data_IF_805579165693
#
_entry.id   IF_805579165693
#
_cell.length_a   1.000
_cell.length_b   1.000
_cell.length_c   1.000
_cell.angle_alpha   90.00
_cell.angle_beta   90.00
_cell.angle_gamma   90.00
#
_symmetry.space_group_name_H-M   'P 1'
#
loop_
_entity.id
_entity.type
_entity.pdbx_description
1 polymer ?
#
# COMPACT_ATOMS: atom_id res chain seq x y z
N UNK A 1 -24.25 26.79 -42.82
CA UNK A 1 -22.70 26.95 -42.09
C UNK A 1 -22.38 25.45 -42.27
N UNK A 2 -21.08 25.46 -43.13
CA UNK A 2 -21.07 24.08 -42.85
C UNK A 2 -20.30 23.00 -42.55
N UNK A 3 -20.78 21.68 -42.27
CA UNK A 3 -20.54 20.86 -41.20
C UNK A 3 -19.21 20.34 -41.30
N UNK A 4 -18.69 20.79 -42.41
CA UNK A 4 -17.20 19.96 -42.60
C UNK A 4 -16.26 20.82 -41.88
N UNK A 5 -16.84 22.34 -42.08
CA UNK A 5 -15.49 23.35 -41.42
C UNK A 5 -16.25 23.10 -39.43
N UNK A 6 -16.90 23.29 -38.91
CA UNK A 6 -17.33 22.53 -37.39
C UNK A 6 -16.21 21.75 -37.09
N UNK A 7 -16.11 20.13 -37.93
CA UNK A 7 -15.63 19.00 -38.06
C UNK A 7 -13.76 19.34 -38.36
N UNK A 8 -13.21 20.25 -38.81
CA UNK A 8 -12.03 20.93 -39.16
C UNK A 8 -11.39 21.81 -38.00
N UNK A 9 -12.84 22.52 -37.26
CA UNK A 9 -12.40 23.05 -36.14
C UNK A 9 -12.10 22.58 -34.78
N UNK A 10 -13.14 20.91 -34.56
CA UNK A 10 -12.72 20.49 -33.74
C UNK A 10 -11.36 19.26 -33.41
N UNK A 11 -11.34 18.56 -34.79
CA UNK A 11 -9.86 18.30 -34.87
C UNK A 11 -8.78 19.34 -34.76
N UNK A 12 -8.54 20.15 -34.99
CA UNK A 12 -7.51 21.29 -34.99
C UNK A 12 -7.69 21.54 -32.84
N UNK A 13 -8.71 21.89 -32.69
CA UNK A 13 -8.76 21.75 -31.14
C UNK A 13 -7.65 20.14 -30.28
N UNK A 14 -8.07 19.09 -30.98
CA UNK A 14 -8.02 18.07 -29.97
C UNK A 14 -6.44 17.60 -30.53
N UNK A 15 -5.43 18.42 -31.51
CA UNK A 15 -4.46 17.98 -31.62
C UNK A 15 -3.22 19.05 -30.64
N UNK A 16 -3.80 20.35 -30.56
CA UNK A 16 -3.22 21.25 -29.89
C UNK A 16 -3.48 20.74 -28.07
N UNK A 17 -3.90 20.15 -27.94
CA UNK A 17 -4.26 20.05 -26.45
C UNK A 17 -3.59 18.45 -26.45
N UNK A 18 -3.39 17.54 -27.35
CA UNK A 18 -2.01 16.89 -27.21
C UNK A 18 -0.79 16.91 -27.20
N UNK A 19 -0.77 18.24 -27.94
CA UNK A 19 0.78 18.94 -28.17
C UNK A 19 1.10 19.65 -26.71
N UNK A 20 -0.14 20.32 -26.05
CA UNK A 20 0.39 20.65 -25.16
C UNK A 20 0.68 19.92 -23.59
N UNK A 21 0.39 18.42 -23.53
CA UNK A 21 0.27 17.26 -22.90
C UNK A 21 1.43 16.63 -22.57
N UNK A 22 2.06 16.82 -24.32
CA UNK A 22 3.56 16.11 -24.36
C UNK A 22 4.24 17.23 -23.96
N UNK A 23 4.36 18.14 -24.31
CA UNK A 23 5.52 19.06 -23.47
C UNK A 23 5.46 19.68 -22.59
N UNK A 24 4.17 19.32 -21.76
CA UNK A 24 5.00 18.94 -20.26
C UNK A 24 5.43 18.00 -19.24
N UNK A 25 5.35 16.81 -20.11
CA UNK A 25 5.50 15.59 -19.90
C UNK A 25 7.44 15.80 -19.83
N UNK A 26 7.64 16.55 -20.44
CA UNK A 26 9.42 16.21 -20.63
C UNK A 26 10.23 17.14 -19.71
N UNK A 27 9.77 18.16 -19.29
CA UNK A 27 9.87 19.08 -17.86
C UNK A 27 9.83 18.98 -16.39
N UNK A 28 9.63 17.41 -16.34
CA UNK A 28 9.57 16.91 -15.20
C UNK A 28 10.66 16.00 -14.83
N UNK A 29 11.09 15.59 -15.70
CA UNK A 29 12.30 14.78 -15.26
C UNK A 29 13.23 15.40 -14.64
N UNK A 30 13.65 15.18 -13.06
CA UNK A 30 14.31 15.17 -12.18
C UNK A 30 15.81 15.28 -12.91
N UNK A 31 16.71 16.43 -13.33
CA UNK A 31 17.86 16.88 -14.05
C UNK A 31 18.45 15.32 -13.15
N UNK A 32 18.88 14.39 -13.42
CA UNK A 32 19.67 13.39 -12.37
C UNK A 32 20.90 13.98 -12.89
N UNK A 33 21.29 14.98 -12.78
CA UNK A 33 22.66 15.59 -12.70
C UNK A 33 23.84 14.57 -12.25
N UNK A 34 24.38 13.84 -12.60
CA UNK A 34 25.34 13.08 -12.20
C UNK A 34 26.52 14.09 -11.19
N UNK A 35 25.99 14.52 -10.35
CA UNK A 35 26.96 15.25 -9.27
C UNK A 35 28.32 14.35 -9.25
N UNK A 36 29.19 14.73 -9.60
CA UNK A 36 30.62 13.85 -9.24
C UNK A 36 30.82 13.73 -7.56
N UNK A 37 30.24 12.42 -7.62
CA UNK A 37 30.59 11.45 -5.97
C UNK A 37 31.67 11.96 -5.56
N UNK A 38 32.98 12.57 -6.09
CA UNK A 38 34.03 12.93 -5.15
C UNK A 38 34.47 13.62 -4.43
N UNK A 39 33.19 14.54 -4.21
CA UNK A 39 33.46 15.37 -3.25
C UNK A 39 32.42 15.58 -2.53
N UNK A 40 32.01 14.80 -1.96
CA UNK A 40 30.94 14.62 -0.51
C UNK A 40 31.64 14.60 0.77
N UNK A 41 32.21 15.50 1.26
CA UNK A 41 32.81 14.68 2.90
C UNK A 41 32.12 13.92 3.40
N UNK A 42 33.28 13.15 4.30
CA UNK A 42 32.68 11.76 5.13
C UNK A 42 31.82 12.33 5.97
N UNK A 43 30.57 11.66 6.61
CA UNK A 43 29.51 12.11 7.47
C UNK A 43 29.47 11.34 8.35
N UNK A 44 29.62 11.88 9.74
CA UNK A 44 28.57 10.74 10.82
C UNK A 44 27.24 10.39 10.44
N UNK A 45 26.75 11.04 10.09
CA UNK A 45 24.74 11.02 9.95
C UNK A 45 24.63 11.54 8.34
N UNK A 46 22.93 11.18 8.21
CA UNK A 46 22.55 11.82 6.74
C UNK A 46 21.47 11.34 7.01
N UNK A 47 20.46 12.97 6.87
CA UNK A 47 18.80 12.50 7.00
C UNK A 47 18.26 12.99 5.86
N UNK A 48 16.88 12.81 5.68
CA UNK A 48 15.89 12.69 4.77
C UNK A 48 14.87 13.18 4.80
N UNK A 49 14.25 14.14 4.66
CA UNK A 49 12.54 13.56 4.66
C UNK A 49 11.88 14.10 3.11
N UNK A 50 11.02 13.62 3.02
CA UNK A 50 10.44 13.64 2.45
C UNK A 50 8.64 13.61 2.27
N UNK A 51 8.03 14.07 0.78
CA UNK A 51 6.07 13.79 0.17
C UNK A 51 6.29 12.86 0.06
N UNK A 52 5.67 11.06 0.83
CA UNK A 52 5.47 9.82 -0.42
C UNK A 52 4.00 10.04 -0.55
N UNK A 53 3.45 9.65 -1.62
CA UNK A 53 2.17 9.59 -2.05
C UNK A 53 2.19 8.02 -3.27
N UNK A 54 2.44 7.42 -1.92
CA UNK A 54 1.50 5.56 -3.17
C UNK A 54 0.84 5.21 -2.12
N UNK A 55 -0.33 4.47 -3.79
CA UNK A 55 -1.59 4.26 -3.07
C UNK A 55 -1.63 2.90 -3.96
N UNK A 56 -2.02 1.91 -3.22
CA UNK A 56 -2.59 0.52 -3.88
C UNK A 56 -4.12 0.33 -3.02
N UNK A 57 -4.93 -0.28 -3.90
CA UNK A 57 -6.61 -0.72 -3.64
C UNK A 57 -6.39 -2.00 -4.24
N UNK A 58 -7.46 -2.44 -3.51
CA UNK A 58 -8.02 -4.17 -3.97
C UNK A 58 -9.74 -3.52 -3.56
N UNK A 59 -10.04 -3.84 -5.03
CA UNK A 59 -12.08 -4.40 -4.59
C UNK A 59 -12.11 -5.56 -5.07
N UNK A 60 -13.20 -6.19 -4.46
CA UNK A 60 -13.09 -7.89 -4.67
C UNK A 60 -12.18 -8.83 -4.09
N UNK A 61 -12.54 -10.12 -4.04
CA UNK A 61 -11.82 -10.85 -3.78
C UNK A 61 -10.68 -11.54 -4.71
N UNK A 62 -9.23 -11.87 -3.58
CA UNK A 62 -8.15 -12.06 -4.19
C UNK A 62 -6.71 -11.70 -3.59
N UNK A 63 -5.85 -12.23 -4.00
CA UNK A 63 -4.86 -11.16 -3.17
C UNK A 63 -4.19 -10.34 -4.25
N UNK A 64 -3.29 -9.07 -4.11
CA UNK A 64 -2.56 -8.19 -4.67
C UNK A 64 -1.26 -7.96 -3.78
N UNK A 65 -0.16 -8.13 -4.25
CA UNK A 65 1.13 -7.90 -4.14
C UNK A 65 1.64 -7.23 -4.78
N UNK A 66 2.14 -5.49 -4.72
CA UNK A 66 2.46 -4.96 -5.19
C UNK A 66 4.54 -4.81 -5.44
N UNK A 67 5.00 -4.85 -6.19
CA UNK A 67 6.29 -5.17 -6.76
C UNK A 67 6.85 -3.75 -5.39
N UNK A 68 8.02 -4.13 -5.32
CA UNK A 68 9.09 -3.26 -4.67
C UNK A 68 9.46 -1.68 -5.08
N UNK A 69 9.04 -0.30 -4.29
CA UNK A 69 9.29 0.61 -4.91
C UNK A 69 10.08 1.34 -3.85
N UNK A 70 10.87 1.96 -4.58
CA UNK A 70 11.74 3.00 -3.62
C UNK A 70 10.62 4.29 -3.39
N UNK A 71 10.79 4.28 -2.22
CA UNK A 71 10.11 5.62 -1.38
C UNK A 71 11.01 6.56 -0.96
N UNK A 72 12.38 6.68 -0.17
CA UNK A 72 13.15 7.48 -0.07
C UNK A 72 14.70 6.81 0.06
N UNK A 73 15.48 8.04 -0.55
CA UNK A 73 17.08 7.44 -0.91
C UNK A 73 18.15 8.69 0.09
N UNK A 74 18.65 8.04 0.51
CA UNK A 74 20.03 8.67 0.85
C UNK A 74 21.24 8.45 0.67
N UNK A 75 22.40 9.27 0.72
CA UNK A 75 23.86 9.10 0.63
C UNK A 75 24.39 9.74 1.81
N UNK A 76 25.69 8.60 1.96
CA UNK A 76 26.47 8.94 2.74
C UNK A 76 27.99 8.50 2.60
N UNK A 77 28.82 9.13 2.93
CA UNK A 77 30.50 9.01 2.40
C UNK A 77 31.07 8.45 3.96
N UNK A 78 31.58 7.22 3.96
CA UNK A 78 32.01 6.22 5.25
C UNK A 78 33.71 7.02 4.91
N UNK A 79 34.16 6.98 5.69
CA UNK A 79 36.01 7.30 5.83
C UNK A 79 36.71 5.93 5.69
N UNK A 80 36.09 4.75 6.50
CA UNK A 80 36.67 3.66 6.94
C UNK A 80 35.84 2.14 7.14
N UNK A 81 36.07 1.29 6.82
CA UNK A 81 34.69 0.31 7.44
C UNK A 81 33.97 0.90 8.84
N UNK A 82 33.06 0.83 8.15
CA UNK A 82 31.50 1.51 9.73
C UNK A 82 30.52 0.22 9.88
N UNK A 83 30.08 0.12 11.04
CA UNK A 83 28.76 -0.10 10.77
C UNK A 83 27.76 0.78 10.89
N UNK A 84 26.45 0.51 10.36
CA UNK A 84 25.68 1.73 10.04
C UNK A 84 24.39 1.54 10.77
N UNK A 85 23.48 1.78 11.51
CA UNK A 85 22.21 2.46 11.85
C UNK A 85 21.68 3.58 10.91
N UNK A 86 19.81 2.60 10.18
CA UNK A 86 19.36 3.71 9.69
C UNK A 86 17.94 3.88 10.42
N UNK A 87 17.26 4.70 10.52
CA UNK A 87 16.19 4.14 11.18
C UNK A 87 15.01 5.36 10.54
N UNK A 88 13.98 4.26 9.88
CA UNK A 88 13.08 4.89 9.06
C UNK A 88 11.60 5.57 9.84
N UNK A 89 11.16 6.02 9.36
CA UNK A 89 9.62 6.88 9.43
C UNK A 89 8.60 6.63 8.64
N UNK A 90 7.45 6.55 9.04
CA UNK A 90 6.42 6.66 7.85
C UNK A 90 5.30 6.92 8.25
N UNK A 91 4.39 7.63 7.41
CA UNK A 91 3.02 7.16 7.93
C UNK A 91 2.47 6.25 7.27
N UNK A 92 1.73 5.63 7.64
CA UNK A 92 0.98 4.68 6.58
C UNK A 92 -0.59 4.71 7.09
N UNK A 93 -1.38 4.85 5.77
CA UNK A 93 -2.66 4.45 5.86
C UNK A 93 -3.13 2.78 5.26
N UNK A 94 -4.46 2.79 6.28
CA UNK A 94 -4.68 1.31 5.66
C UNK A 94 -6.02 1.48 6.05
N UNK A 95 -6.96 1.06 4.94
CA UNK A 95 -8.39 0.97 4.53
C UNK A 95 -8.95 -0.09 4.32
N UNK A 96 -9.74 -1.21 5.07
CA UNK A 96 -10.64 -2.02 5.21
C UNK A 96 -11.99 -1.77 4.74
N UNK A 97 -13.03 -2.27 4.22
CA UNK A 97 -14.42 -2.58 4.41
C UNK A 97 -14.98 -3.60 3.79
N UNK A 98 -15.43 -4.13 4.71
CA UNK A 98 -16.52 -5.65 4.56
C UNK A 98 -17.43 -5.47 4.73
N UNK A 99 -18.60 -6.56 3.85
CA UNK A 99 -19.89 -6.24 3.64
C UNK A 99 -20.19 -7.34 3.65
N UNK A 100 -21.02 -8.09 3.79
CA UNK A 100 -21.67 -9.14 4.46
C UNK A 100 -23.40 -9.50 3.96
N UNK A 101 -23.55 -9.98 3.38
CA UNK A 101 -25.51 -10.39 3.31
C UNK A 101 -25.81 -11.71 3.35
N UNK A 102 -26.59 -11.84 3.95
CA UNK A 102 -27.01 -13.23 4.79
C UNK A 102 -29.02 -12.97 4.54
N UNK A 103 -28.98 -13.98 4.59
CA UNK A 103 -30.48 -14.48 4.30
C UNK A 103 -31.17 -16.06 4.63
N UNK A 104 -32.25 -16.53 4.71
CA UNK A 104 -32.59 -17.73 5.36
C UNK A 104 -31.84 -18.74 6.46
N UNK A 105 -31.24 -17.74 7.19
CA UNK A 105 -30.22 -18.30 8.17
C UNK A 105 -28.90 -18.87 7.32
N UNK A 106 -28.43 -18.07 6.36
CA UNK A 106 -27.30 -18.80 5.82
C UNK A 106 -26.15 -17.76 6.11
N UNK A 107 -25.14 -18.71 6.71
CA UNK A 107 -24.00 -17.26 7.01
C UNK A 107 -23.47 -16.82 5.94
N UNK A 108 -23.04 -15.52 5.83
CA UNK A 108 -21.76 -14.79 5.04
C UNK A 108 -20.48 -14.44 5.72
N UNK A 109 -19.49 -14.63 5.17
CA UNK A 109 -18.18 -14.30 6.34
C UNK A 109 -17.62 -13.04 4.46
N UNK A 110 -16.99 -12.14 5.14
CA UNK A 110 -15.82 -10.96 4.61
C UNK A 110 -14.68 -10.52 5.15
N UNK A 111 -13.27 -10.91 4.54
CA UNK A 111 -12.90 -10.75 5.50
C UNK A 111 -11.67 -9.63 4.17
N UNK A 112 -11.20 -8.48 4.28
CA UNK A 112 -10.14 -7.93 4.26
C UNK A 112 -9.36 -7.44 4.51
N UNK A 113 -7.98 -7.80 4.12
CA UNK A 113 -6.56 -7.48 4.76
C UNK A 113 -5.83 -6.42 3.71
N UNK A 114 -5.00 -5.20 4.30
CA UNK A 114 -4.72 -4.43 3.89
C UNK A 114 -2.91 -4.01 5.16
N UNK A 115 -2.07 -3.94 3.78
CA UNK A 115 -0.61 -3.98 4.93
C UNK A 115 0.33 -3.35 3.75
N UNK A 116 1.40 -3.07 4.49
CA UNK A 116 2.66 -2.21 4.19
C UNK A 116 4.05 -2.91 4.73
N UNK A 117 4.88 -3.46 3.05
CA UNK A 117 5.92 -4.13 3.65
C UNK A 117 7.30 -3.04 4.08
N UNK A 118 7.88 -3.64 4.42
CA UNK A 118 9.66 -2.12 3.94
C UNK A 118 10.78 -3.14 3.89
N UNK A 119 11.77 -2.53 3.09
CA UNK A 119 12.95 -2.91 3.98
C UNK A 119 14.15 -1.70 3.57
N UNK A 120 15.16 -1.64 3.73
CA UNK A 120 16.38 -0.93 3.11
C UNK A 120 17.67 -1.74 1.80
N UNK A 121 17.85 -1.34 0.96
CA UNK A 121 18.87 -1.62 0.29
C UNK A 121 19.90 -0.53 0.30
N UNK A 122 20.84 -1.29 0.09
CA UNK A 122 22.50 0.08 0.24
C UNK A 122 22.82 -0.72 -0.92
N UNK A 123 23.57 0.31 -1.77
CA UNK A 123 24.34 0.23 -2.61
C UNK A 123 23.58 -0.58 -3.85
N UNK A 124 22.50 -0.13 -4.61
CA UNK A 124 21.67 -0.97 -5.57
C UNK A 124 22.33 -1.35 -6.83
N UNK A 125 22.14 -2.57 -7.12
CA UNK A 125 23.04 -3.31 -8.37
C UNK A 125 23.34 -4.52 -7.76
N UNK A 126 24.57 -5.33 -8.62
CA UNK A 126 24.83 -6.65 -8.61
C UNK A 126 25.35 -6.98 -7.31
N UNK A 127 26.17 -5.97 -6.17
CA UNK A 127 26.90 -5.82 -5.13
C UNK A 127 25.38 -5.55 -4.03
N UNK A 128 24.10 -5.41 -3.92
CA UNK A 128 23.32 -4.93 -2.98
C UNK A 128 22.88 -5.46 -2.19
N UNK A 129 23.58 -4.80 -1.12
CA UNK A 129 23.25 -5.58 0.26
C UNK A 129 21.69 -5.14 1.13
N UNK A 130 21.35 -6.02 1.52
CA UNK A 130 19.78 -5.71 2.76
C UNK A 130 20.31 -5.37 3.99
N UNK A 131 19.81 -4.32 4.73
CA UNK A 131 19.91 -3.96 6.12
C UNK A 131 18.79 -5.07 6.73
N UNK A 132 19.47 -5.85 7.92
CA UNK A 132 19.07 -6.02 9.09
C UNK A 132 17.79 -5.08 9.64
N UNK A 133 16.77 -6.14 10.01
CA UNK A 133 16.44 -7.78 10.03
C UNK A 133 15.57 -7.63 8.65
N UNK A 134 15.64 -7.20 7.52
CA UNK A 134 15.68 -7.52 5.83
C UNK A 134 13.91 -6.80 5.66
N UNK A 135 12.97 -7.57 5.36
CA UNK A 135 12.15 -7.58 5.10
C UNK A 135 11.28 -7.15 6.27
N UNK A 136 10.00 -6.58 6.56
CA UNK A 136 9.95 -6.05 7.50
C UNK A 136 8.10 -5.72 7.77
N UNK A 137 7.19 -6.41 8.45
CA UNK A 137 5.91 -5.57 8.29
C UNK A 137 5.69 -4.38 8.83
N UNK A 138 5.34 -2.93 8.47
CA UNK A 138 5.59 -1.41 8.51
C UNK A 138 4.17 -1.65 9.44
N UNK A 139 3.02 -2.26 8.69
CA UNK A 139 2.13 -1.78 9.32
C UNK A 139 1.24 -2.66 8.15
N UNK A 140 0.09 -3.61 9.12
CA UNK A 140 -0.91 -4.61 8.53
C UNK A 140 -1.97 -4.33 10.10
N UNK A 141 -3.57 -4.72 8.65
CA UNK A 141 -4.87 -4.58 9.20
C UNK A 141 -5.34 -6.13 8.57
N UNK A 142 -6.32 -6.42 9.57
CA UNK A 142 -6.89 -7.40 9.31
C UNK A 142 -8.15 -7.17 9.80
N UNK A 143 -9.33 -7.34 9.08
CA UNK A 143 -10.68 -7.56 9.22
C UNK A 143 -11.40 -8.51 8.61
N UNK A 144 -12.42 -9.23 9.61
CA UNK A 144 -13.24 -10.16 9.36
C UNK A 144 -14.75 -10.17 9.50
N UNK A 145 -15.65 -10.51 9.47
CA UNK A 145 -17.03 -10.13 9.50
C UNK A 145 -17.90 -11.04 9.24
N UNK A 146 -18.28 -11.58 9.87
CA UNK A 146 -19.49 -12.68 9.72
C UNK A 146 -20.71 -12.59 10.37
N UNK A 147 -21.81 -12.78 9.64
CA UNK A 147 -22.73 -12.34 9.97
C UNK A 147 -24.10 -13.42 9.27
N UNK A 148 -25.42 -14.30 9.92
CA UNK A 148 -26.12 -14.91 10.15
C UNK A 148 -27.60 -13.79 10.21
N UNK A 149 -28.39 -13.65 9.63
CA UNK A 149 -29.32 -12.74 9.15
C UNK A 149 -30.68 -13.99 8.84
N UNK A 150 -31.94 -13.67 9.04
CA UNK A 150 -33.30 -14.37 8.59
C UNK A 150 -33.83 -13.85 7.08
N UNK A 151 -33.36 -12.35 6.76
CA UNK A 151 -33.56 -11.67 5.56
C UNK A 151 -34.90 -11.24 5.76
N UNK A 152 -35.23 -10.33 4.55
CA UNK A 152 -36.55 -9.66 4.68
C UNK A 152 -37.64 -10.04 4.08
N UNK A 153 -38.72 -10.69 5.30
CA UNK A 153 -39.48 -11.77 4.70
C UNK A 153 -41.19 -10.70 4.73
N UNK A 154 -40.86 -9.43 4.81
CA UNK A 154 -42.57 -9.45 5.27
C UNK A 154 -43.47 -9.31 3.33
N UNK A 155 -42.53 -9.34 2.04
CA UNK A 155 -43.32 -9.59 0.83
C UNK A 155 -43.25 -11.04 0.74
N UNK A 156 -43.18 -12.16 0.89
CA UNK A 156 -43.28 -13.46 0.87
C UNK A 156 -43.25 -14.18 1.73
N UNK A 157 -44.78 -13.92 2.20
CA UNK A 157 -45.54 -14.43 2.92
C UNK A 157 -46.73 -14.99 1.86
N UNK A 158 -47.52 -16.45 1.94
CA UNK A 158 -48.10 -16.06 0.85
C UNK A 158 -48.94 -17.73 1.53
N UNK A 159 -50.32 -17.73 1.30
CA UNK A 159 -51.04 -18.85 2.13
C UNK A 159 -51.12 -19.82 1.16
N UNK A 160 -50.88 -20.92 2.29
CA UNK A 160 -50.72 -22.36 1.31
C UNK A 160 -52.18 -23.07 0.70
N UNK A 161 -52.16 -23.20 -0.24
CA UNK A 161 -53.38 -23.03 -1.35
C UNK A 161 -53.83 -25.31 -0.60
N UNK A 162 -52.67 -25.76 -0.15
CA UNK A 162 -52.87 -26.93 -0.31
C UNK A 162 -53.08 -27.19 1.26
N UNK A 163 -54.50 -27.52 1.91
CA UNK A 163 -55.78 -27.75 2.65
C UNK A 163 -55.23 -27.51 4.00
N UNK A 164 -54.22 -26.79 4.35
CA UNK A 164 -54.09 -25.99 5.97
C UNK A 164 -54.00 -24.45 5.44
N UNK A 165 -54.86 -23.78 5.90
CA UNK A 165 -54.37 -22.79 6.47
C UNK A 165 -53.03 -22.11 6.62
N UNK A 166 -51.62 -22.30 6.45
CA UNK A 166 -50.89 -22.27 6.68
C UNK A 166 -49.98 -21.39 5.97
N UNK A 167 -49.28 -20.12 6.92
CA UNK A 167 -48.43 -19.33 6.43
C UNK A 167 -46.81 -19.72 5.38
N UNK A 168 -46.84 -19.67 4.27
CA UNK A 168 -45.80 -20.33 3.61
C UNK A 168 -44.51 -18.86 3.69
N UNK A 169 -43.74 -19.19 3.62
CA UNK A 169 -42.64 -18.03 3.18
C UNK A 169 -41.81 -18.83 1.83
N UNK A 170 -42.03 -17.81 1.03
CA UNK A 170 -41.34 -17.68 0.04
C UNK A 170 -39.79 -17.61 -0.51
N UNK A 171 -39.05 -18.87 -0.65
CA UNK A 171 -37.46 -18.51 -0.23
C UNK A 171 -36.78 -17.65 -0.93
N UNK A 172 -37.54 -17.31 -2.67
CA UNK A 172 -36.78 -16.31 -3.74
C UNK A 172 -37.23 -15.41 -3.96
N UNK A 173 -38.05 -15.19 -2.85
CA UNK A 173 -38.27 -13.17 -2.91
C UNK A 173 -37.55 -13.19 -1.25
N UNK A 174 -37.01 -13.33 -0.53
CA UNK A 174 -36.40 -13.32 0.60
C UNK A 174 -34.80 -12.43 0.60
N UNK A 175 -35.35 -10.66 0.44
CA UNK A 175 -34.09 -10.18 0.49
C UNK A 175 -32.97 -10.58 1.52
N UNK A 176 -32.12 -10.54 0.68
CA UNK A 176 -30.68 -10.42 1.86
C UNK A 176 -30.65 -9.24 3.24
N UNK A 177 -30.51 -9.75 4.18
CA UNK A 177 -29.88 -8.13 5.17
C UNK A 177 -27.98 -8.43 5.11
N UNK A 178 -28.16 -6.98 4.95
CA UNK A 178 -26.47 -6.25 4.74
C UNK A 178 -25.95 -5.61 6.11
N UNK A 179 -24.94 -6.07 6.46
CA UNK A 179 -24.12 -5.53 7.03
C UNK A 179 -22.50 -4.90 6.82
N UNK A 180 -22.42 -3.84 7.16
CA UNK A 180 -20.99 -3.54 6.72
C UNK A 180 -19.97 -2.51 7.57
N UNK A 181 -18.59 -3.46 7.75
CA UNK A 181 -17.61 -2.50 8.65
C UNK A 181 -16.84 -1.49 7.33
N UNK A 182 -16.49 -0.64 8.20
CA UNK A 182 -15.44 0.46 7.38
C UNK A 182 -14.54 0.49 8.50
N UNK A 183 -13.15 0.17 8.39
CA UNK A 183 -12.10 0.97 9.06
C UNK A 183 -11.26 1.63 8.15
N UNK A 184 -11.15 2.67 8.96
CA UNK A 184 -9.75 3.86 8.15
C UNK A 184 -8.88 4.12 9.07
N UNK A 185 -7.59 4.26 8.92
CA UNK A 185 -6.18 4.41 10.26
C UNK A 185 -5.77 4.86 9.12
N UNK A 186 -4.78 6.08 9.71
CA UNK A 186 -3.33 6.27 9.75
C UNK A 186 -2.49 6.76 10.75
N UNK A 187 -1.20 6.20 10.64
CA UNK A 187 -0.72 5.89 11.83
C UNK A 187 0.96 6.12 11.40
N UNK A 188 2.03 7.19 12.11
CA UNK A 188 2.99 7.17 11.66
C UNK A 188 3.85 6.31 12.60
N UNK A 189 4.66 5.11 11.78
CA UNK A 189 5.50 3.99 12.63
C UNK A 189 6.57 4.20 12.28
N UNK A 190 7.55 3.83 12.79
CA UNK A 190 9.29 3.81 13.28
C UNK A 190 9.92 2.66 13.08
N UNK A 191 10.99 2.02 12.17
CA UNK A 191 11.74 0.87 12.48
C UNK A 191 13.16 1.22 12.22
N UNK A 192 13.91 0.19 12.94
CA UNK A 192 15.64 0.40 12.69
C UNK A 192 16.30 -0.77 12.12
N UNK A 193 17.19 -0.39 11.25
CA UNK A 193 17.65 -1.23 10.24
C UNK A 193 18.99 -0.99 10.75
N UNK A 194 19.54 -2.46 10.28
CA UNK A 194 21.00 -2.33 10.60
C UNK A 194 22.02 -2.82 9.72
N UNK A 195 23.30 -2.86 9.59
CA UNK A 195 24.13 -3.18 8.56
C UNK A 195 25.68 -3.21 8.99
N UNK A 196 26.19 -3.95 9.07
CA UNK A 196 27.64 -3.99 9.53
C UNK A 196 28.87 -4.16 8.62
N UNK A 197 30.08 -3.88 8.82
CA UNK A 197 31.37 -3.83 7.82
C UNK A 197 31.24 -3.41 6.86
N UNK A 198 30.52 -1.58 6.44
CA UNK A 198 30.32 -1.19 5.23
C UNK A 198 31.66 -0.93 4.71
N UNK A 199 32.42 -0.65 4.01
CA UNK A 199 33.38 -0.42 3.15
C UNK A 199 34.09 1.15 3.26
N UNK A 200 34.99 1.69 3.04
CA UNK A 200 34.80 3.59 2.70
C UNK A 200 34.53 3.31 1.48
N UNK A 201 33.86 4.66 1.05
CA UNK A 201 33.35 5.39 -0.34
C UNK A 201 31.79 5.68 0.50
N UNK A 202 31.27 6.37 -0.84
CA UNK A 202 29.89 6.69 -1.01
C UNK A 202 28.98 5.84 -0.79
N UNK A 203 28.11 5.55 -0.04
CA UNK A 203 26.81 4.46 -0.25
C UNK A 203 25.45 5.36 -0.53
N UNK A 204 25.01 4.12 -1.39
CA UNK A 204 23.44 4.83 -1.41
C UNK A 204 22.40 3.88 -0.98
N UNK A 205 21.90 4.40 0.05
CA UNK A 205 20.58 3.41 1.01
C UNK A 205 19.67 4.31 0.16
N UNK A 206 18.39 2.96 -0.16
CA UNK A 206 17.09 3.32 -0.26
C UNK A 206 16.55 2.35 0.36
N UNK A 207 15.20 2.87 1.11
CA UNK A 207 14.27 2.67 1.37
C UNK A 207 12.91 2.22 0.62
N UNK A 208 12.90 0.92 0.01
CA UNK A 208 11.61 0.25 -0.14
C UNK A 208 11.02 -0.15 0.09
N UNK A 209 9.43 0.00 -0.51
CA UNK A 209 8.37 -0.25 0.01
C UNK A 209 7.20 -1.04 -0.49
N UNK A 210 6.66 -2.06 -0.27
CA UNK A 210 5.25 -2.51 -1.01
C UNK A 210 4.53 -3.27 -0.03
N UNK A 211 3.15 -2.69 -0.72
CA UNK A 211 1.74 -3.14 -0.19
C UNK A 211 1.39 -4.68 -0.16
N UNK A 212 0.73 -5.52 0.52
CA UNK A 212 0.50 -6.56 0.38
C UNK A 212 -1.49 -6.11 0.88
N UNK A 213 -2.55 -6.80 -0.24
CA UNK A 213 -3.97 -7.08 -0.43
C UNK A 213 -4.28 -8.11 -0.17
N UNK A 214 -5.47 -8.51 0.69
CA UNK A 214 -5.94 -10.10 0.51
C UNK A 214 -7.28 -9.84 1.18
N UNK A 215 -8.39 -10.40 0.01
CA UNK A 215 -9.38 -10.04 0.05
C UNK A 215 -10.47 -11.56 -0.22
N UNK A 216 -11.15 -11.82 1.19
CA UNK A 216 -12.35 -13.64 0.92
C UNK A 216 -13.45 -12.51 1.22
N UNK A 217 -14.39 -13.39 0.02
CA UNK A 217 -15.70 -12.69 -0.06
C UNK A 217 -16.50 -14.51 -0.27
N UNK A 218 -17.75 -14.49 0.18
CA UNK A 218 -18.98 -15.66 0.02
C UNK A 218 -19.54 -14.99 -0.71
N UNK A 219 -20.42 -14.01 -0.44
CA UNK A 219 -21.77 -13.25 -0.71
C UNK A 219 -21.66 -11.91 -1.04
N UNK A 220 -21.01 -10.99 0.18
CA UNK A 220 -20.85 -10.05 0.12
C UNK A 220 -19.89 -9.07 -0.81
N UNK A 221 -19.28 -7.93 -0.15
CA UNK A 221 -17.90 -7.17 -1.24
C UNK A 221 -17.04 -6.96 0.16
N UNK A 222 -15.92 -6.84 -0.44
CA UNK A 222 -14.37 -6.82 0.28
C UNK A 222 -13.72 -5.60 -0.58
N UNK A 223 -13.01 -4.37 0.46
CA UNK A 223 -12.19 -3.47 -0.38
C UNK A 223 -11.31 -3.47 0.62
N UNK A 224 -9.82 -3.32 0.28
CA UNK A 224 -8.84 -3.01 0.69
C UNK A 224 -7.83 -1.87 0.30
N UNK A 225 -7.22 -1.02 0.88
CA UNK A 225 -6.44 -0.39 0.47
C UNK A 225 -5.17 -0.02 1.49
N UNK A 226 -3.99 0.33 0.89
CA UNK A 226 -2.84 0.77 1.88
C UNK A 226 -2.60 1.74 0.90
N UNK A 227 -1.61 3.25 2.00
CA UNK A 227 -1.12 4.07 1.67
C UNK A 227 0.22 4.65 2.42
N UNK A 228 0.82 5.27 1.44
CA UNK A 228 2.23 5.55 2.40
C UNK A 228 2.23 7.36 2.29
N UNK A 229 2.30 7.78 3.09
CA UNK A 229 1.87 9.28 3.34
C UNK A 229 3.85 9.89 3.44
N UNK A 230 3.90 11.06 4.48
CA UNK A 230 5.02 11.52 4.64
C UNK A 230 6.34 10.36 5.03
N UNK A 231 7.21 10.98 5.47
CA UNK A 231 8.39 10.01 6.17
C UNK A 231 9.40 10.66 6.13
N UNK A 232 10.25 10.33 6.90
CA UNK A 232 11.69 10.30 7.13
C UNK A 232 12.41 9.56 7.69
N UNK A 233 13.81 9.25 7.04
CA UNK A 233 14.65 8.70 7.06
C UNK A 233 16.11 9.33 7.70
N UNK A 234 16.81 8.68 8.63
CA UNK A 234 18.23 9.03 9.30
C UNK A 234 19.17 7.81 9.47
N UNK A 235 20.77 8.06 8.93
CA UNK A 235 21.47 6.74 8.58
C UNK A 235 22.65 7.63 9.63
N UNK A 236 23.56 6.89 10.10
CA UNK A 236 24.36 6.62 11.15
C UNK A 236 25.35 5.83 11.47
N UNK A 237 26.64 6.85 11.03
CA UNK A 237 27.59 5.64 11.44
C UNK A 237 27.92 5.29 13.40
N UNK A 238 28.06 4.08 13.08
CA UNK A 238 28.00 3.01 14.45
C UNK A 238 29.09 1.99 14.49
N UNK A 239 29.38 2.02 15.79
CA UNK A 239 30.05 0.50 15.97
C UNK A 239 29.29 -0.50 16.54
N UNK A 240 28.94 -1.44 15.58
CA UNK A 240 27.81 -2.56 16.20
C UNK A 240 28.56 -3.56 17.40
N UNK A 241 28.17 -3.67 18.29
CA UNK A 241 29.14 -5.12 19.14
C UNK A 241 28.34 -6.12 18.79
N UNK A 242 29.06 -6.69 18.36
CA UNK A 242 28.96 -8.44 17.88
C UNK A 242 29.00 -9.42 19.26
N UNK A 243 27.93 -10.28 18.90
CA UNK A 243 27.76 -11.41 20.09
C UNK A 243 27.37 -10.78 21.38
N UNK A 244 26.60 -10.18 21.63
CA UNK A 244 26.17 -9.73 22.84
C UNK A 244 24.48 -10.98 22.74
N UNK A 245 24.67 -12.26 23.08
CA UNK A 245 23.79 -12.74 23.73
C UNK A 245 22.57 -11.98 24.56
N UNK A 246 21.84 -11.35 24.26
CA UNK A 246 20.47 -10.73 24.90
C UNK A 246 19.92 -11.83 25.48
N UNK A 247 20.32 -12.69 26.52
CA UNK A 247 19.08 -13.84 27.07
C UNK A 247 18.15 -13.13 27.97
N UNK A 248 16.84 -12.76 27.45
CA UNK A 248 15.59 -12.58 28.11
C UNK A 248 15.35 -13.39 28.94
#
# INVERSE_FOLDING_TARGET
MNKHLIRLLIASSFAFVIAAYTAIGVFLLPNSGTSAQTSLPASKSAIQVGNIGVMSGKLGPGNTTSSWMDVMSTQMKTSSQKDLVMTVSMEVGLYTRTLVRSKLATPDTSSASAGVEMRVIVDPGPNQRIMEPGEVVFGRRTQELTATFQGIIDKCLTLSTTGSNSIVVDPTCVTPEELQLVLDTMSANAFVFALDDMGSGVHTMKVQARMKLNNTVQLGEVEARATIGKGSCSVEEVRLVKGADITL
#
